data_IF_699378622057
#
_entry.id   IF_699378622057
#
_cell.length_a   1.000
_cell.length_b   1.000
_cell.length_c   1.000
_cell.angle_alpha   90.00
_cell.angle_beta   90.00
_cell.angle_gamma   90.00
#
_symmetry.space_group_name_H-M   'P 1'
#
loop_
_entity.id
_entity.type
_entity.pdbx_description
1 polymer ?
#
# COMPACT_ATOMS: atom_id res chain seq x y z
N UNK A 1 -10.79 -15.30 -8.62
CA UNK A 1 -12.02 -15.10 -7.55
C UNK A 1 -12.01 -13.26 -7.35
N UNK A 2 -13.01 -12.66 -7.67
CA UNK A 2 -12.58 -11.32 -7.01
C UNK A 2 -12.90 -11.12 -5.13
N UNK A 3 -12.07 -10.64 -4.72
CA UNK A 3 -12.42 -10.19 -3.18
C UNK A 3 -13.07 -9.22 -2.87
N UNK A 4 -14.02 -9.44 -1.86
CA UNK A 4 -14.91 -8.49 -1.69
C UNK A 4 -14.35 -7.44 -0.80
N UNK A 5 -13.93 -6.29 -0.66
CA UNK A 5 -13.97 -5.11 0.29
C UNK A 5 -15.04 -4.48 0.28
N UNK A 6 -15.65 -4.68 1.70
CA UNK A 6 -16.76 -4.38 2.48
C UNK A 6 -16.77 -2.51 2.35
N UNK A 7 -17.11 -1.96 1.61
CA UNK A 7 -17.09 -0.38 1.85
C UNK A 7 -18.22 -0.11 0.50
N UNK A 8 -19.51 0.83 1.33
CA UNK A 8 -20.36 1.17 -0.12
C UNK A 8 -20.31 1.40 -1.11
N UNK A 9 -20.71 0.63 -2.09
CA UNK A 9 -20.71 0.08 -3.57
C UNK A 9 -20.08 1.74 -4.26
N UNK A 10 -19.00 2.01 -4.82
CA UNK A 10 -19.01 2.83 -5.81
C UNK A 10 -18.92 1.38 -6.77
N UNK A 11 -20.24 1.83 -7.68
CA UNK A 11 -20.74 0.83 -8.85
C UNK A 11 -19.40 1.06 -10.45
N UNK A 12 -18.51 1.87 -9.93
CA UNK A 12 -17.20 1.48 -10.90
C UNK A 12 -16.21 1.55 -10.81
N UNK A 13 -15.60 1.35 -9.82
CA UNK A 13 -14.48 1.51 -9.44
C UNK A 13 -13.40 0.26 -9.47
N UNK A 14 -12.57 -0.06 -10.50
CA UNK A 14 -11.83 -1.29 -11.12
C UNK A 14 -9.97 -1.16 -10.71
N UNK A 15 -9.41 -2.14 -10.40
CA UNK A 15 -8.40 -1.87 -10.17
C UNK A 15 -7.81 -3.15 -11.27
N UNK A 16 -7.31 -2.92 -12.16
CA UNK A 16 -6.21 -4.28 -12.55
C UNK A 16 -4.56 -3.72 -12.69
N UNK A 17 -4.40 -4.84 -12.41
CA UNK A 17 -2.27 -4.76 -12.92
C UNK A 17 -2.35 -6.03 -13.93
N UNK A 18 -1.41 -5.22 -14.73
CA UNK A 18 -1.36 -6.02 -16.35
C UNK A 18 0.31 -5.94 -16.26
N UNK A 19 1.20 -7.05 -16.90
CA UNK A 19 2.28 -6.85 -17.22
C UNK A 19 1.98 -6.47 -18.53
N UNK A 20 2.97 -5.57 -18.82
CA UNK A 20 2.94 -4.67 -20.26
C UNK A 20 4.37 -4.93 -20.82
N UNK A 21 4.01 -6.09 -22.13
CA UNK A 21 5.24 -6.35 -22.33
C UNK A 21 5.66 -5.07 -24.10
N UNK A 22 6.25 -4.23 -23.08
CA UNK A 22 6.90 -3.23 -24.02
C UNK A 22 7.44 -3.53 -25.33
N UNK A 23 6.64 -4.12 -26.61
CA UNK A 23 7.14 -4.76 -28.11
C UNK A 23 7.46 -3.27 -28.88
N UNK A 24 6.55 -2.18 -28.53
CA UNK A 24 6.32 -0.89 -29.49
C UNK A 24 8.17 0.47 -29.41
N UNK A 25 8.98 -0.65 -28.41
CA UNK A 25 10.12 0.17 -28.97
C UNK A 25 11.26 -0.60 -28.88
N UNK A 26 11.71 -1.33 -29.98
CA UNK A 26 13.07 -2.11 -29.99
C UNK A 26 14.11 -1.77 -30.14
N UNK A 27 14.48 -1.40 -28.92
CA UNK A 27 16.01 -0.96 -28.50
C UNK A 27 16.60 -1.18 -26.88
N UNK A 28 16.32 -2.56 -26.59
CA UNK A 28 16.37 -2.53 -24.67
C UNK A 28 14.82 -2.65 -24.60
N UNK A 29 14.25 -4.50 -24.60
CA UNK A 29 13.33 -4.31 -24.01
C UNK A 29 13.20 -4.49 -22.26
N UNK A 30 12.52 -4.15 -21.46
CA UNK A 30 12.12 -3.39 -20.41
C UNK A 30 10.96 -4.34 -20.16
N UNK A 31 10.66 -5.23 -19.76
CA UNK A 31 9.26 -5.32 -19.08
C UNK A 31 8.91 -4.45 -18.11
N UNK A 32 7.83 -3.47 -18.32
CA UNK A 32 6.99 -3.28 -17.43
C UNK A 32 5.94 -3.42 -16.83
N UNK A 33 5.91 -2.76 -15.86
CA UNK A 33 4.83 -3.56 -14.66
C UNK A 33 3.70 -2.21 -15.11
N UNK A 34 2.37 -2.18 -15.14
CA UNK A 34 1.65 -1.32 -15.34
C UNK A 34 0.41 -1.69 -14.55
N UNK A 35 0.10 -0.95 -12.99
CA UNK A 35 -1.24 -0.75 -12.61
C UNK A 35 -2.19 0.18 -13.26
N UNK A 36 -3.26 -0.43 -13.90
CA UNK A 36 -4.47 0.61 -14.55
C UNK A 36 -5.46 0.61 -13.49
N UNK A 37 -5.69 1.48 -13.23
CA UNK A 37 -7.02 1.94 -12.06
C UNK A 37 -7.56 2.56 -12.92
N UNK A 38 -9.00 2.30 -12.45
CA UNK A 38 -10.42 2.68 -13.80
C UNK A 38 -11.41 3.37 -12.95
N UNK A 39 -12.16 4.60 -13.39
CA UNK A 39 -13.58 4.96 -12.41
C UNK A 39 -14.56 4.93 -13.75
N UNK A 40 -15.41 4.57 -14.09
CA UNK A 40 -16.56 4.19 -15.01
C UNK A 40 -15.27 4.30 -16.25
N UNK A 41 -15.75 4.90 -17.56
CA UNK A 41 -15.01 5.08 -18.45
C UNK A 41 -13.70 5.74 -18.87
N UNK A 42 -12.90 6.60 -17.19
CA UNK A 42 -11.96 7.29 -17.44
C UNK A 42 -11.04 6.03 -16.62
N UNK A 43 -9.46 6.20 -17.14
CA UNK A 43 -8.73 5.17 -16.88
C UNK A 43 -7.21 5.95 -16.64
N UNK A 44 -6.70 5.77 -15.54
CA UNK A 44 -5.07 6.01 -15.70
C UNK A 44 -3.95 4.41 -15.36
N UNK A 45 -3.19 4.46 -15.73
CA UNK A 45 -2.06 3.88 -15.69
C UNK A 45 -0.92 4.35 -15.17
N UNK A 46 0.28 3.20 -14.19
CA UNK A 46 0.67 3.62 -13.71
C UNK A 46 2.43 2.96 -14.02
N UNK A 47 3.29 3.53 -14.26
CA UNK A 47 4.19 2.14 -14.58
C UNK A 47 4.97 2.38 -13.27
N UNK A 48 5.06 1.23 -12.53
CA UNK A 48 5.73 0.48 -11.29
C UNK A 48 7.14 0.79 -11.76
N UNK A 49 7.77 0.70 -12.67
CA UNK A 49 9.17 1.13 -12.80
C UNK A 49 9.68 2.68 -12.76
N UNK A 50 8.81 3.11 -13.26
CA UNK A 50 8.87 4.77 -12.93
C UNK A 50 8.61 5.56 -11.81
N UNK A 51 7.64 4.94 -11.17
CA UNK A 51 7.30 5.19 -9.54
C UNK A 51 8.49 4.93 -8.77
N UNK A 52 8.56 3.59 -8.76
CA UNK A 52 9.68 2.68 -8.02
C UNK A 52 11.15 4.22 -8.21
N UNK A 53 11.23 3.99 -9.37
CA UNK A 53 12.67 5.50 -9.75
C UNK A 53 12.29 6.36 -9.00
N UNK A 54 11.30 7.04 -8.95
CA UNK A 54 10.79 8.24 -8.49
C UNK A 54 10.93 7.94 -7.26
N UNK A 55 10.55 7.25 -6.36
CA UNK A 55 10.02 7.18 -4.63
C UNK A 55 12.20 7.31 -4.14
N UNK A 56 12.77 6.31 -4.78
CA UNK A 56 14.43 6.03 -4.71
C UNK A 56 14.93 7.47 -4.62
N UNK A 57 14.55 8.46 -6.18
CA UNK A 57 15.59 9.32 -6.16
C UNK A 57 14.96 10.55 -5.22
N UNK A 58 13.61 10.92 -4.74
CA UNK A 58 13.16 11.38 -3.38
C UNK A 58 13.99 11.22 -2.10
N UNK A 59 13.51 9.94 -2.03
CA UNK A 59 14.34 9.35 -0.66
C UNK A 59 15.80 9.98 -0.77
N UNK A 60 16.71 9.69 -1.75
CA UNK A 60 17.71 10.07 -1.74
C UNK A 60 18.29 11.12 -1.67
N UNK A 61 17.21 12.82 -2.23
CA UNK A 61 17.51 13.89 -1.89
C UNK A 61 17.11 14.53 -0.94
N UNK A 62 16.17 13.75 0.57
CA UNK A 62 15.36 14.06 1.26
C UNK A 62 15.99 13.27 2.57
N UNK A 63 16.09 12.34 2.59
CA UNK A 63 16.73 11.91 3.54
C UNK A 63 18.73 11.86 3.94
N UNK A 64 19.11 12.28 5.48
CA UNK A 64 20.09 12.30 5.47
C UNK A 64 20.55 10.81 5.69
N UNK A 65 19.90 9.80 5.60
CA UNK A 65 20.39 8.83 5.87
C UNK A 65 20.99 7.61 4.58
N UNK A 66 21.76 7.03 4.23
CA UNK A 66 21.83 6.06 3.53
C UNK A 66 20.73 5.57 3.02
N UNK A 67 20.50 5.45 1.70
CA UNK A 67 19.36 4.31 0.92
C UNK A 67 19.27 2.72 1.59
N UNK A 68 20.09 2.11 1.92
CA UNK A 68 20.07 1.01 2.50
C UNK A 68 20.14 1.20 4.34
N UNK A 69 20.21 1.82 5.05
CA UNK A 69 19.33 2.38 6.27
C UNK A 69 18.19 2.67 6.64
N UNK A 70 17.68 3.89 5.40
CA UNK A 70 16.34 3.87 4.87
C UNK A 70 15.76 2.83 4.67
N UNK A 71 16.04 1.40 3.65
CA UNK A 71 15.28 0.39 3.40
C UNK A 71 15.52 -0.35 4.84
N UNK A 72 16.20 -0.47 5.79
CA UNK A 72 16.39 -1.94 6.76
C UNK A 72 15.34 -1.03 7.95
N UNK A 73 14.87 0.52 7.84
CA UNK A 73 13.89 1.15 9.07
C UNK A 73 12.60 1.04 8.13
N UNK A 74 12.35 0.90 6.61
CA UNK A 74 11.10 0.33 5.99
C UNK A 74 10.55 -1.11 6.27
N UNK A 75 11.23 -1.55 6.24
CA UNK A 75 11.38 -2.75 6.20
C UNK A 75 10.29 -3.63 7.35
N UNK A 76 10.55 -2.33 8.52
CA UNK A 76 10.21 -2.62 10.00
C UNK A 76 8.86 -1.76 10.13
N UNK A 77 9.23 -0.43 9.56
CA UNK A 77 8.07 0.34 9.61
C UNK A 77 6.71 0.08 8.98
N UNK A 78 7.41 -0.40 7.38
CA UNK A 78 6.01 -0.57 6.75
C UNK A 78 5.14 -1.59 7.09
N UNK A 79 5.29 -2.52 7.06
CA UNK A 79 4.70 -3.77 7.43
C UNK A 79 3.94 -3.74 9.06
N UNK A 80 4.77 -2.77 9.80
CA UNK A 80 4.38 -2.47 10.79
C UNK A 80 2.97 -1.74 10.79
N UNK A 81 2.80 -0.67 10.21
CA UNK A 81 2.45 0.71 9.54
C UNK A 81 0.88 0.12 8.69
N UNK A 82 0.97 -1.41 8.02
CA UNK A 82 -0.10 -1.82 6.89
C UNK A 82 -0.79 -2.70 8.56
N UNK A 83 -0.32 -3.02 9.27
CA UNK A 83 -1.01 -4.25 10.13
C UNK A 83 -1.58 -3.11 10.94
N UNK A 84 -1.36 -1.75 11.47
CA UNK A 84 -2.06 -0.64 12.41
C UNK A 84 -3.31 -0.27 11.67
N UNK A 85 -3.06 -0.24 10.80
CA UNK A 85 -4.10 0.81 9.85
C UNK A 85 -5.72 -0.85 9.43
N UNK A 86 -4.73 -1.70 9.35
CA UNK A 86 -6.03 -3.35 9.48
C UNK A 86 -6.69 -3.07 10.52
N UNK A 87 -6.04 -3.08 11.56
CA UNK A 87 -6.87 -2.70 12.88
C UNK A 87 -7.55 -1.97 13.14
N UNK A 88 -7.31 -0.19 12.91
CA UNK A 88 -8.20 0.77 12.80
C UNK A 88 -9.30 0.28 11.89
N UNK A 89 -9.21 0.06 10.90
CA UNK A 89 -10.26 -0.12 9.86
C UNK A 89 -11.22 -1.45 10.24
N UNK A 90 -11.03 -2.37 10.98
CA UNK A 90 -11.33 -3.84 11.84
C UNK A 90 -12.28 -2.81 12.82
N UNK A 91 -11.45 -1.77 13.93
CA UNK A 91 -12.31 -1.24 14.87
C UNK A 91 -12.82 -0.56 14.09
N UNK A 92 -12.86 0.31 13.22
CA UNK A 92 -14.39 1.16 12.68
C UNK A 92 -15.29 0.38 11.76
N UNK A 93 -14.99 -0.41 11.19
CA UNK A 93 -16.41 -1.56 10.95
C UNK A 93 -16.85 -1.86 11.77
N UNK A 94 -16.41 -2.55 12.94
CA UNK A 94 -17.06 -3.30 13.90
C UNK A 94 -17.73 -2.81 15.12
N UNK A 95 -16.98 -1.27 14.81
CA UNK A 95 -17.42 -0.54 15.82
C UNK A 95 -16.91 -0.97 17.02
N UNK A 96 -15.77 -1.54 17.49
CA UNK A 96 -15.13 -2.32 18.49
C UNK A 96 -13.86 -1.22 19.02
N UNK A 97 -13.82 -1.15 20.08
CA UNK A 97 -12.06 -1.02 20.52
C UNK A 97 -11.39 -1.88 20.68
N UNK A 98 -10.48 -1.75 20.27
CA UNK A 98 -9.19 -3.03 20.84
C UNK A 98 -8.13 -2.24 22.01
N UNK A 99 -7.99 -3.05 22.62
CA UNK A 99 -6.94 -2.67 24.02
C UNK A 99 -5.37 -2.66 23.29
N UNK A 100 -5.06 -1.93 24.03
CA UNK A 100 -3.36 -1.68 23.78
C UNK A 100 -2.81 -3.17 23.99
N UNK A 101 -3.27 -4.07 25.31
CA UNK A 101 -2.27 -5.38 25.00
C UNK A 101 -2.86 -6.04 23.81
N UNK A 102 -4.05 -6.22 23.26
CA UNK A 102 -4.34 -7.07 22.32
C UNK A 102 -4.16 -6.55 21.14
N UNK A 103 -3.53 -5.04 20.97
CA UNK A 103 -2.60 -4.96 19.55
C UNK A 103 -1.59 -5.31 19.94
N UNK A 104 -0.81 -5.50 20.88
CA UNK A 104 0.61 -6.42 21.47
C UNK A 104 0.64 -7.12 20.77
N UNK A 105 -0.27 -8.37 21.21
CA UNK A 105 -0.67 -9.90 20.59
C UNK A 105 -0.38 -9.87 19.68
N UNK A 106 -1.30 -8.75 18.52
CA UNK A 106 -1.33 -8.96 17.33
C UNK A 106 -0.04 -8.93 16.73
N UNK A 107 0.30 -8.26 16.98
CA UNK A 107 1.57 -7.52 16.31
C UNK A 107 2.89 -8.84 17.06
N UNK A 108 2.61 -9.14 18.26
CA UNK A 108 3.79 -10.39 18.40
C UNK A 108 3.21 -11.77 17.90
N UNK A 109 1.87 -11.82 17.25
CA UNK A 109 1.41 -13.32 16.52
C UNK A 109 1.99 -12.83 15.13
N UNK A 110 1.90 -11.98 14.31
CA UNK A 110 1.97 -11.78 12.99
C UNK A 110 3.89 -11.63 13.27
N UNK A 111 5.00 -11.00 13.58
CA UNK A 111 6.67 -11.71 14.47
C UNK A 111 6.40 -12.96 14.39
N UNK A 112 5.09 -13.83 15.08
CA UNK A 112 6.37 -14.99 14.87
C UNK A 112 5.89 -15.91 13.79
N UNK A 113 4.84 -15.82 13.45
CA UNK A 113 4.50 -16.60 11.66
C UNK A 113 5.10 -16.26 10.59
N UNK A 114 5.46 -14.77 10.31
CA UNK A 114 5.90 -14.08 9.07
C UNK A 114 7.49 -14.25 9.29
N UNK A 115 7.91 -14.37 10.85
CA UNK A 115 9.24 -14.07 10.80
C UNK A 115 9.75 -12.62 10.92
N UNK A 116 8.90 -11.25 11.26
CA UNK A 116 9.33 -10.13 11.18
C UNK A 116 10.01 -9.27 12.49
N UNK A 117 10.33 -8.65 11.97
CA UNK A 117 10.58 -7.62 12.98
C UNK A 117 9.49 -6.37 13.19
N UNK A 118 8.73 -6.22 14.31
CA UNK A 118 7.70 -5.11 13.96
C UNK A 118 7.87 -3.96 15.20
N UNK A 119 7.14 -2.82 14.78
CA UNK A 119 7.19 -1.91 15.88
C UNK A 119 5.67 -1.35 16.05
N UNK A 120 5.32 -1.94 17.10
CA UNK A 120 3.67 -1.09 17.58
C UNK A 120 3.39 -0.11 17.36
N UNK A 121 4.35 1.24 17.75
CA UNK A 121 4.05 2.97 17.74
C UNK A 121 4.14 2.90 15.91
N UNK A 122 4.64 1.79 14.67
CA UNK A 122 4.93 2.57 13.76
C UNK A 122 3.46 2.92 13.24
N UNK A 123 3.28 3.99 12.18
CA UNK A 123 1.93 4.69 11.95
C UNK A 123 1.97 5.12 10.64
N UNK A 124 3.40 5.86 10.70
CA UNK A 124 3.61 6.43 9.02
C UNK A 124 5.32 6.02 8.34
N UNK A 125 4.50 5.57 7.22
CA UNK A 125 5.61 5.03 5.98
C UNK A 125 6.36 6.20 5.67
N UNK A 126 7.28 6.84 5.13
CA UNK A 126 7.81 7.12 4.27
C UNK A 126 7.17 7.19 2.63
N UNK A 127 7.41 5.74 2.59
CA UNK A 127 7.02 5.67 1.12
C UNK A 127 5.26 6.37 0.52
N UNK A 128 4.61 5.61 1.61
CA UNK A 128 3.11 6.75 1.23
C UNK A 128 3.25 8.02 1.32
N UNK A 129 4.07 8.75 2.13
CA UNK A 129 4.14 10.27 1.94
C UNK A 129 4.76 11.09 0.74
N UNK A 130 5.76 10.18 0.26
CA UNK A 130 6.50 10.12 -1.05
C UNK A 130 5.20 9.89 -2.12
N UNK A 131 4.90 9.40 -2.22
CA UNK A 131 3.66 8.58 -3.09
C UNK A 131 2.46 9.65 -3.12
N UNK A 132 2.06 10.33 -2.35
CA UNK A 132 1.29 11.41 -1.90
C UNK A 132 1.52 12.50 -2.28
N UNK A 133 3.22 13.21 -1.80
CA UNK A 133 3.37 14.31 -2.12
C UNK A 133 4.03 14.24 -3.64
N UNK A 134 3.86 13.15 -4.52
CA UNK A 134 4.65 13.33 -6.29
C UNK A 134 3.27 14.17 -6.67
N UNK A 135 3.73 14.78 -7.48
CA UNK A 135 2.67 15.79 -8.36
C UNK A 135 2.58 15.23 -9.92
N UNK A 136 3.04 14.33 -10.07
CA UNK A 136 2.56 13.59 -11.30
C UNK A 136 1.33 12.15 -10.38
N UNK A 137 1.58 11.96 -9.26
CA UNK A 137 0.23 11.20 -8.86
C UNK A 137 -1.03 12.07 -8.19
N UNK A 138 -0.81 13.11 -8.40
CA UNK A 138 -2.01 13.98 -7.56
C UNK A 138 -2.57 14.31 -8.99
N UNK A 139 -2.19 14.87 -10.30
CA UNK A 139 -2.47 15.01 -11.68
C UNK A 139 -3.17 13.83 -12.23
N UNK A 140 -2.53 12.93 -11.39
CA UNK A 140 -3.40 11.23 -12.32
C UNK A 140 -4.69 11.21 -11.40
N UNK A 141 -4.67 11.58 -9.89
CA UNK A 141 -5.92 11.38 -9.53
C UNK A 141 -6.83 12.15 -9.55
N UNK A 142 -6.65 13.63 -9.75
CA UNK A 142 -7.30 15.15 -10.40
C UNK A 142 -8.10 14.34 -11.48
N UNK A 143 -7.16 13.62 -12.54
CA UNK A 143 -7.93 13.31 -13.84
C UNK A 143 -8.55 11.71 -13.61
N UNK A 144 -8.40 11.00 -12.86
CA UNK A 144 -9.58 10.34 -12.32
C UNK A 144 -10.45 10.55 -11.53
N UNK A 145 -10.95 11.23 -10.78
CA UNK A 145 -11.70 11.33 -10.27
C UNK A 145 -12.00 13.03 -10.36
N UNK A 146 -11.83 13.32 -11.19
CA UNK A 146 -12.64 14.43 -11.95
C UNK A 146 -14.58 14.46 -11.61
N UNK A 147 -14.96 15.38 -11.29
CA UNK A 147 -16.20 16.17 -11.07
C UNK A 147 -16.85 15.03 -9.90
N UNK A 148 -15.48 14.16 -8.75
CA UNK A 148 -16.01 13.75 -7.20
C UNK A 148 -16.44 14.25 -6.58
N UNK A 149 -16.96 13.93 -5.43
CA UNK A 149 -16.70 14.63 -3.77
C UNK A 149 -15.15 14.42 -3.75
N UNK A 150 -14.69 15.89 -2.72
CA UNK A 150 -13.36 15.71 -1.65
C UNK A 150 -12.92 13.98 -1.24
N UNK A 151 -14.13 13.67 -0.57
CA UNK A 151 -14.40 12.51 0.18
C UNK A 151 -13.93 11.40 -0.38
N UNK A 152 -14.52 11.64 -1.47
CA UNK A 152 -14.53 10.35 -2.79
C UNK A 152 -12.99 10.24 -3.43
N UNK A 153 -12.54 11.43 -3.56
CA UNK A 153 -11.22 11.33 -4.39
C UNK A 153 -10.00 11.17 -3.30
N UNK A 154 -10.16 11.48 -1.78
CA UNK A 154 -9.45 11.39 -0.71
C UNK A 154 -8.93 9.54 -0.90
N UNK A 155 -10.26 8.94 -0.45
CA UNK A 155 -10.32 7.49 -0.88
C UNK A 155 -9.54 7.17 -1.49
N UNK A 156 -9.91 7.28 -2.86
CA UNK A 156 -9.35 6.69 -4.03
C UNK A 156 -8.35 7.11 -3.70
N UNK A 157 -8.08 8.12 -3.77
CA UNK A 157 -6.18 8.60 -3.58
C UNK A 157 -5.11 7.67 -2.60
N UNK A 158 -5.98 7.49 -1.34
CA UNK A 158 -5.15 6.88 -0.44
C UNK A 158 -5.32 4.82 -0.55
N UNK A 159 -6.37 4.84 -1.09
CA UNK A 159 -6.54 3.23 -1.97
C UNK A 159 -5.20 3.44 -2.87
N UNK A 160 -5.41 3.86 -3.92
CA UNK A 160 -4.33 3.40 -4.90
C UNK A 160 -2.99 3.89 -4.67
N UNK A 161 -3.00 4.71 -3.88
CA UNK A 161 -1.34 5.20 -2.84
C UNK A 161 -0.93 3.87 -2.19
N UNK A 162 -1.75 3.57 -1.36
CA UNK A 162 -1.67 1.90 -0.90
C UNK A 162 -1.48 0.86 -1.39
N UNK A 163 -1.80 0.78 -2.72
CA UNK A 163 -1.64 -0.18 -3.51
C UNK A 163 -0.21 0.14 -4.19
N UNK A 164 0.10 1.12 -4.72
CA UNK A 164 0.88 1.59 -5.18
C UNK A 164 2.57 1.43 -3.92
N UNK A 165 2.73 1.74 -3.00
CA UNK A 165 3.77 1.45 -1.86
C UNK A 165 3.64 -0.08 -1.68
N UNK A 166 2.33 -1.19 -1.98
CA UNK A 166 2.62 -2.27 -1.75
C UNK A 166 3.51 -3.32 -2.42
N UNK A 167 3.53 -2.81 -4.08
CA UNK A 167 4.01 -2.70 -5.17
C UNK A 167 5.62 -1.93 -4.70
N UNK A 168 5.78 -0.89 -4.40
CA UNK A 168 6.80 -1.10 -4.27
C UNK A 168 7.92 -1.09 -2.73
N UNK A 169 7.34 -1.95 -1.81
CA UNK A 169 7.54 -2.70 -0.84
C UNK A 169 8.30 -4.11 -1.26
N UNK A 170 7.32 -4.84 -1.96
CA UNK A 170 7.68 -5.98 -2.17
C UNK A 170 8.42 -6.20 -3.74
N UNK A 171 8.94 -4.85 -4.11
CA UNK A 171 9.81 -4.90 -5.31
C UNK A 171 11.04 -4.47 -4.63
N UNK A 172 11.42 -2.99 -3.59
CA UNK A 172 12.31 -3.00 -3.30
C UNK A 172 12.81 -3.02 -2.02
N UNK A 173 12.25 -3.77 -0.91
CA UNK A 173 12.32 -3.59 0.62
C UNK A 173 12.98 -4.87 0.71
N UNK A 174 11.57 -5.57 0.60
CA UNK A 174 11.25 -7.32 0.89
C UNK A 174 10.49 -7.86 -0.35
N UNK A 175 11.32 -8.46 -0.79
CA UNK A 175 10.22 -9.70 -1.77
C UNK A 175 9.78 -11.18 -1.24
N UNK A 176 10.10 -11.37 -0.06
CA UNK A 176 9.92 -12.44 0.54
C UNK A 176 8.12 -12.54 1.26
N UNK A 177 8.16 -11.03 1.47
CA UNK A 177 6.99 -10.88 2.28
C UNK A 177 5.74 -10.84 1.06
N UNK A 178 4.55 -11.17 1.40
CA UNK A 178 3.64 -11.05 0.53
C UNK A 178 2.46 -9.97 1.34
N UNK A 179 2.63 -8.92 1.35
CA UNK A 179 2.06 -7.81 1.89
C UNK A 179 0.36 -8.06 1.80
N UNK A 180 -0.28 -8.51 0.42
CA UNK A 180 -1.34 -8.58 0.58
C UNK A 180 -2.12 -9.16 0.84
N UNK A 181 -1.36 -10.43 1.08
CA UNK A 181 -1.54 -11.99 2.35
C UNK A 181 -1.52 -11.33 3.70
N UNK A 182 -0.75 -10.54 3.82
CA UNK A 182 -0.46 -10.58 5.40
C UNK A 182 -1.66 -9.36 5.56
N UNK A 183 -1.88 -8.31 4.98
CA UNK A 183 -3.23 -7.45 4.79
C UNK A 183 -4.75 -8.06 5.58
N UNK A 184 -4.83 -9.17 4.43
CA UNK A 184 -5.71 -10.09 4.60
C UNK A 184 -5.81 -11.35 5.64
N UNK A 185 -5.04 -11.59 6.22
CA UNK A 185 -4.46 -12.32 7.05
C UNK A 185 -5.03 -11.22 8.91
N UNK A 186 -5.05 -10.20 8.69
CA UNK A 186 -4.95 -9.10 9.78
C UNK A 186 -6.25 -9.71 11.15
N UNK A 187 -7.14 -9.72 9.92
CA UNK A 187 -8.50 -9.93 10.84
C UNK A 187 -8.39 -11.21 11.59
N UNK A 188 -7.93 -12.14 11.21
CA UNK A 188 -7.96 -13.64 11.54
C UNK A 188 -7.33 -13.50 13.08
N UNK A 189 -5.75 -13.05 12.60
CA UNK A 189 -4.74 -12.34 13.90
C UNK A 189 -6.09 -11.87 15.07
N UNK A 190 -6.90 -11.18 14.78
CA UNK A 190 -7.30 -9.79 16.06
C UNK A 190 -8.09 -10.82 16.20
N UNK A 191 -9.13 -11.92 15.91
CA UNK A 191 -9.81 -12.66 16.25
C UNK A 191 -9.51 -13.63 17.46
N UNK A 192 -8.04 -14.14 16.99
CA UNK A 192 -6.74 -14.91 17.76
C UNK A 192 -6.44 -13.90 19.03
N UNK A 193 -6.30 -12.62 18.75
CA UNK A 193 -5.97 -12.34 20.06
C UNK A 193 -6.58 -11.82 20.80
N UNK A 194 -8.07 -11.52 20.27
CA UNK A 194 -8.89 -11.58 21.54
C UNK A 194 -9.71 -12.68 22.00
N UNK A 195 -9.58 -13.84 21.58
CA UNK A 195 -10.36 -14.81 21.93
C UNK A 195 -9.06 -15.38 22.99
N UNK A 196 -8.00 -15.04 23.04
CA UNK A 196 -7.20 -15.93 23.61
C UNK A 196 -6.41 -15.07 25.24
#
# INVERSE_FOLDING_TARGET
MPMNTTGMSFSSFGISCHRENSFRNSFRGKNDEVVKCSIGERTISFSVRKFSGNILETVRRQSTKDIDEWIKDERIVYPSRVINQEIDNYCFQKNAKISTEERQRVFFLVSQENQLTLDVKAAQSSINHVIMGSASFGKKMDALCDGMSRDVKNRTSDTIANLLADKFYQKHIDSDIDIVKLRNDIPDYLMRAIQG
#
